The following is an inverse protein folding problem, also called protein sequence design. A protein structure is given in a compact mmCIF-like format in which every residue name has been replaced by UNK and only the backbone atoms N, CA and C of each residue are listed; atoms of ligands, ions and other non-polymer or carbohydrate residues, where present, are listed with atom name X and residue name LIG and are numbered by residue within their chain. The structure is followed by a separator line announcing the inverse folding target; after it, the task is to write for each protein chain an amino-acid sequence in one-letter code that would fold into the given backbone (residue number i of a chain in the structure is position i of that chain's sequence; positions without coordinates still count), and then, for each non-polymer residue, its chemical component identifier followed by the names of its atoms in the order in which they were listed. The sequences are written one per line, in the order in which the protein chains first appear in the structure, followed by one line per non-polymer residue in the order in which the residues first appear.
data_IF_684021512887
#
_entry.id   IF_684021512887
#
_cell.length_a   1.000
_cell.length_b   1.000
_cell.length_c   1.000
_cell.angle_alpha   90.00
_cell.angle_beta   90.00
_cell.angle_gamma   90.00
#
_symmetry.space_group_name_H-M   'P 1'
#
loop_
_entity.id
_entity.type
_entity.pdbx_description
1 polymer ?
#
# COMPACT_ATOMS: atom_id res chain seq x y z
N UNK A 1 92.91 19.78 -21.85
CA UNK A 1 92.29 19.81 -19.89
C UNK A 1 91.09 20.18 -19.80
N UNK A 2 90.51 20.80 -20.83
CA UNK A 2 89.49 21.57 -21.19
C UNK A 2 87.91 20.42 -21.42
N UNK A 3 88.06 19.95 -22.30
CA UNK A 3 87.32 18.34 -22.65
C UNK A 3 86.84 17.45 -21.17
N UNK A 4 87.51 17.40 -20.61
CA UNK A 4 87.35 16.65 -19.78
C UNK A 4 86.40 17.63 -18.61
N UNK A 5 86.53 18.39 -18.19
CA UNK A 5 85.84 19.08 -16.87
C UNK A 5 84.14 19.33 -17.72
N UNK A 6 84.34 19.69 -18.80
CA UNK A 6 82.78 19.75 -19.80
C UNK A 6 81.94 18.54 -19.45
N UNK A 7 82.88 17.21 -20.09
CA UNK A 7 82.18 16.10 -19.36
C UNK A 7 81.91 15.43 -18.03
N UNK A 8 82.49 16.05 -17.38
CA UNK A 8 82.71 15.76 -15.79
C UNK A 8 80.98 16.25 -15.08
N UNK A 9 80.94 17.95 -16.06
CA UNK A 9 79.83 18.95 -15.38
C UNK A 9 78.72 18.13 -15.86
N UNK A 10 78.29 17.66 -17.46
CA UNK A 10 77.35 17.46 -17.81
C UNK A 10 77.11 16.16 -17.33
N UNK A 11 78.12 15.09 -16.99
CA UNK A 11 77.61 14.11 -15.74
C UNK A 11 77.21 14.28 -14.62
N UNK A 12 77.57 15.56 -14.37
CA UNK A 12 77.10 15.19 -12.81
C UNK A 12 75.67 16.21 -12.91
N UNK A 13 75.70 17.09 -14.16
CA UNK A 13 74.35 17.30 -14.17
C UNK A 13 73.06 16.49 -14.65
N UNK A 14 73.23 15.18 -15.24
CA UNK A 14 72.43 14.30 -15.99
C UNK A 14 72.02 13.53 -14.84
N UNK A 15 73.33 13.06 -13.52
CA UNK A 15 72.98 12.56 -12.18
C UNK A 15 71.99 13.56 -11.10
N UNK A 16 72.04 14.74 -11.25
CA UNK A 16 71.47 15.62 -10.46
C UNK A 16 70.01 15.73 -11.05
N UNK A 17 69.39 15.49 -12.59
CA UNK A 17 68.19 15.51 -13.26
C UNK A 17 67.57 14.38 -12.91
N UNK A 18 68.27 12.63 -13.10
CA UNK A 18 67.71 11.75 -12.84
C UNK A 18 67.30 11.33 -11.63
N UNK A 19 68.32 11.84 -10.30
CA UNK A 19 67.89 12.03 -8.87
C UNK A 19 66.91 12.91 -8.95
N UNK A 20 66.51 14.44 -9.39
CA UNK A 20 65.14 15.06 -9.16
C UNK A 20 64.30 14.01 -9.73
N UNK A 21 64.47 13.45 -11.08
CA UNK A 21 63.35 12.71 -11.73
C UNK A 21 62.54 11.50 -10.66
N UNK A 22 63.50 11.12 -10.21
CA UNK A 22 63.02 9.60 -8.67
C UNK A 22 62.53 10.67 -7.53
N UNK A 23 63.07 11.29 -7.21
CA UNK A 23 62.31 11.90 -6.20
C UNK A 23 61.19 12.75 -5.81
N UNK A 24 60.56 12.94 -7.20
CA UNK A 24 59.36 13.25 -7.86
C UNK A 24 58.01 11.61 -7.70
N UNK A 25 57.76 11.57 -6.44
CA UNK A 25 57.35 10.61 -6.13
C UNK A 25 55.60 10.28 -7.15
N UNK A 26 55.59 8.90 -7.60
CA UNK A 26 54.63 8.69 -8.29
C UNK A 26 53.00 8.78 -7.06
N UNK A 27 52.70 9.20 -6.46
CA UNK A 27 51.42 8.78 -5.24
C UNK A 27 50.58 9.89 -5.45
N UNK A 28 50.65 11.19 -6.65
CA UNK A 28 49.62 11.83 -7.04
C UNK A 28 48.57 11.01 -8.31
N UNK A 29 49.14 10.48 -9.03
CA UNK A 29 48.48 10.34 -10.78
C UNK A 29 47.09 9.59 -10.60
N UNK A 30 46.91 8.45 -9.16
CA UNK A 30 46.15 7.37 -9.43
C UNK A 30 44.75 7.96 -9.24
N UNK A 31 44.29 8.61 -8.24
CA UNK A 31 43.09 8.88 -7.98
C UNK A 31 42.35 9.54 -9.50
N UNK A 32 43.44 10.69 -9.98
CA UNK A 32 42.70 11.80 -10.43
C UNK A 32 42.33 11.29 -11.74
N UNK A 33 43.10 10.61 -12.34
CA UNK A 33 42.71 9.70 -13.61
C UNK A 33 41.66 8.46 -13.81
N UNK A 34 41.34 7.83 -12.45
CA UNK A 34 40.10 7.44 -12.16
C UNK A 34 38.74 8.27 -12.34
N UNK A 35 39.13 9.02 -11.63
CA UNK A 35 37.58 10.01 -11.89
C UNK A 35 37.41 10.61 -13.22
N UNK A 36 38.33 10.79 -14.34
CA UNK A 36 38.02 11.35 -15.45
C UNK A 36 37.58 9.95 -16.57
N UNK A 37 37.69 8.76 -16.07
CA UNK A 37 37.67 7.43 -16.79
C UNK A 37 36.50 6.81 -16.65
N UNK A 38 35.46 7.02 -15.05
CA UNK A 38 34.42 6.59 -14.21
C UNK A 38 33.65 7.95 -13.71
N UNK A 39 32.92 8.65 -14.28
CA UNK A 39 32.44 9.70 -13.56
C UNK A 39 31.19 9.57 -12.65
N UNK A 40 30.75 8.46 -12.22
CA UNK A 40 30.16 7.81 -11.47
C UNK A 40 30.28 7.70 -10.05
N UNK A 41 31.95 7.59 -9.96
CA UNK A 41 32.66 7.49 -8.42
C UNK A 41 32.46 8.64 -8.03
N UNK A 42 31.69 8.57 -6.55
CA UNK A 42 31.45 10.02 -6.01
C UNK A 42 33.22 10.39 -5.21
N UNK A 43 32.88 11.53 -5.69
CA UNK A 43 34.52 12.29 -5.04
C UNK A 43 34.15 13.11 -4.00
N UNK A 44 35.08 12.60 -2.75
CA UNK A 44 34.45 13.34 -1.33
C UNK A 44 34.46 12.29 -0.26
N UNK A 45 34.87 12.65 0.66
CA UNK A 45 35.01 11.87 2.38
C UNK A 45 33.14 11.58 2.41
N UNK A 46 32.88 10.28 2.73
CA UNK A 46 31.80 9.58 3.14
C UNK A 46 31.22 10.78 3.44
N UNK A 47 31.18 11.34 4.58
CA UNK A 47 31.05 12.47 5.31
C UNK A 47 30.42 13.68 4.70
N UNK A 48 30.98 13.74 3.52
CA UNK A 48 30.32 15.23 2.42
C UNK A 48 29.30 14.78 1.13
N UNK A 49 29.45 13.29 0.92
CA UNK A 49 28.56 12.53 0.57
C UNK A 49 27.17 12.54 0.59
N UNK A 50 25.96 12.79 0.11
CA UNK A 50 24.46 12.97 0.35
C UNK A 50 24.64 11.57 1.01
N UNK A 51 23.36 11.50 2.41
CA UNK A 51 23.10 10.12 2.87
C UNK A 51 22.08 9.12 1.53
N UNK A 52 22.78 8.13 1.50
CA UNK A 52 21.71 7.42 0.45
C UNK A 52 20.50 6.36 1.38
N UNK A 53 19.47 6.66 0.63
CA UNK A 53 18.43 5.57 1.39
C UNK A 53 17.95 4.66 0.49
N UNK A 54 17.90 3.54 0.88
CA UNK A 54 17.11 2.31 -0.05
C UNK A 54 16.34 1.99 1.01
N UNK A 55 14.83 1.43 0.12
CA UNK A 55 13.57 0.84 0.72
C UNK A 55 13.27 -0.26 0.83
N UNK A 56 13.47 -1.15 2.00
CA UNK A 56 12.48 -2.59 1.77
C UNK A 56 11.29 -2.77 2.11
N UNK A 57 9.71 -2.22 1.30
CA UNK A 57 8.73 -2.68 1.43
C UNK A 57 8.12 -3.92 1.42
N UNK A 58 7.33 -4.11 2.38
CA UNK A 58 7.06 -5.46 2.54
C UNK A 58 5.52 -4.89 3.07
N UNK A 59 4.42 -5.93 2.84
CA UNK A 59 2.61 -5.81 2.69
C UNK A 59 2.22 -7.50 2.99
N UNK A 60 1.63 -7.56 4.41
CA UNK A 60 1.36 -8.55 5.03
C UNK A 60 0.46 -9.36 4.09
N UNK A 61 0.39 -10.30 4.01
CA UNK A 61 -0.65 -11.29 3.23
C UNK A 61 -1.99 -11.09 3.40
N UNK A 62 -2.40 -10.19 4.62
CA UNK A 62 -3.44 -9.95 5.20
C UNK A 62 -4.02 -8.15 5.07
N UNK A 63 -2.82 -7.18 4.50
CA UNK A 63 -2.67 -6.29 4.33
C UNK A 63 -4.19 -5.78 3.57
N UNK A 64 -4.77 -4.12 4.44
CA UNK A 64 -6.23 -3.68 3.90
C UNK A 64 -6.74 -4.31 3.80
N UNK A 65 -7.50 -5.85 4.30
CA UNK A 65 -8.45 -6.20 4.70
C UNK A 65 -9.62 -5.22 4.63
N UNK A 66 -10.76 -5.55 3.90
CA UNK A 66 -12.03 -4.80 4.08
C UNK A 66 -12.73 -5.24 5.25
N UNK A 67 -13.06 -4.72 6.10
CA UNK A 67 -13.89 -4.59 7.43
C UNK A 67 -15.17 -5.23 6.94
N UNK A 68 -16.03 -4.72 5.50
CA UNK A 68 -17.19 -5.35 5.80
C UNK A 68 -17.00 -6.81 4.05
N UNK A 69 -15.60 -7.71 4.69
CA UNK A 69 -15.36 -8.85 3.85
C UNK A 69 -15.76 -10.03 4.73
N UNK A 70 -16.47 -9.60 5.98
CA UNK A 70 -16.89 -10.45 6.73
C UNK A 70 -18.58 -9.60 7.33
N UNK A 71 -19.49 -10.69 6.66
CA UNK A 71 -20.70 -11.38 7.04
C UNK A 71 -20.93 -11.35 8.64
N UNK A 72 -20.83 -10.25 9.60
CA UNK A 72 -20.46 -10.10 11.01
C UNK A 72 -22.64 -10.96 11.12
N UNK A 73 -22.73 -12.52 10.85
CA UNK A 73 -23.66 -13.06 11.52
C UNK A 73 -23.31 -13.48 12.76
N UNK A 74 -23.67 -12.65 13.57
CA UNK A 74 -23.43 -13.33 14.99
C UNK A 74 -24.03 -13.89 15.37
N UNK A 75 -23.31 -15.03 15.67
CA UNK A 75 -24.33 -16.70 15.94
C UNK A 75 -24.67 -15.99 17.41
N UNK A 76 -26.10 -15.43 17.56
CA UNK A 76 -26.86 -15.47 18.47
C UNK A 76 -27.83 -14.21 18.63
N UNK A 77 -27.77 -13.16 17.50
CA UNK A 77 -28.78 -12.31 17.57
C UNK A 77 -30.03 -12.99 17.24
N UNK A 78 -30.74 -13.43 17.66
CA UNK A 78 -32.42 -14.31 17.71
C UNK A 78 -33.05 -13.14 16.28
N UNK A 79 -32.91 -13.39 14.89
CA UNK A 79 -33.67 -12.55 14.20
C UNK A 79 -35.09 -11.76 15.00
N UNK A 80 -35.35 -10.76 15.56
CA UNK A 80 -36.35 -9.97 15.59
C UNK A 80 -37.44 -10.76 14.74
N UNK A 81 -38.77 -11.39 14.97
CA UNK A 81 -39.43 -12.24 13.85
C UNK A 81 -39.78 -11.24 13.51
N UNK A 82 -39.48 -11.08 12.14
CA UNK A 82 -40.21 -10.18 10.88
C UNK A 82 -41.49 -10.85 10.69
N UNK A 83 -42.48 -10.05 10.10
CA UNK A 83 -43.76 -10.58 10.75
C UNK A 83 -44.29 -11.56 9.49
N UNK A 84 -42.89 -11.84 8.32
CA UNK A 84 -42.99 -13.35 7.09
C UNK A 84 -41.97 -14.01 7.60
N UNK A 85 -41.61 -14.03 8.69
CA UNK A 85 -40.24 -14.86 8.79
C UNK A 85 -41.02 -16.88 9.46
N UNK A 86 -40.80 -16.99 8.59
CA UNK A 86 -41.17 -18.76 9.48
C UNK A 86 -39.35 -20.12 9.52
N UNK A 87 -39.70 -20.24 10.89
CA UNK A 87 -38.75 -21.28 11.12
C UNK A 87 -39.66 -22.94 11.18
N UNK A 88 -38.98 -23.70 10.35
CA UNK A 88 -39.62 -25.41 10.52
C UNK A 88 -38.73 -26.16 11.05
N UNK A 89 -39.02 -26.97 11.91
CA UNK A 89 -38.00 -27.78 12.62
C UNK A 89 -38.92 -29.04 12.92
N UNK A 90 -38.29 -30.31 12.98
CA UNK A 90 -38.46 -31.64 12.67
C UNK A 90 -38.15 -32.71 13.90
N UNK A 91 -38.35 -33.65 14.65
CA UNK A 91 -37.53 -34.69 14.80
C UNK A 91 -37.92 -35.66 13.62
N UNK A 92 -38.34 -35.81 12.89
CA UNK A 92 -38.65 -36.78 11.95
C UNK A 92 -39.24 -36.84 10.23
N UNK A 93 -38.96 -36.95 9.44
CA UNK A 93 -39.15 -36.67 8.09
C UNK A 93 -40.90 -36.88 7.81
N UNK A 94 -42.11 -37.71 9.05
CA UNK A 94 -43.34 -37.99 9.04
C UNK A 94 -43.70 -36.20 9.86
N UNK A 95 -43.49 -36.27 10.42
CA UNK A 95 -43.82 -34.48 11.45
C UNK A 95 -43.29 -33.50 10.76
N UNK A 96 -42.27 -33.84 10.05
CA UNK A 96 -41.57 -32.18 8.69
C UNK A 96 -43.29 -31.76 8.12
N UNK A 97 -43.07 -33.02 7.53
CA UNK A 97 -44.58 -33.34 6.23
C UNK A 97 -45.89 -32.79 6.74
N UNK A 98 -46.10 -33.53 8.08
CA UNK A 98 -47.25 -33.13 8.61
C UNK A 98 -47.04 -31.16 8.76
N UNK A 99 -46.08 -30.47 9.32
CA UNK A 99 -46.06 -29.42 9.90
C UNK A 99 -46.04 -28.40 8.44
N UNK A 100 -45.09 -28.62 7.47
CA UNK A 100 -45.25 -28.22 6.16
C UNK A 100 -47.05 -28.04 5.25
N UNK A 101 -47.71 -29.29 5.43
CA UNK A 101 -48.82 -29.59 4.72
C UNK A 101 -49.80 -28.68 5.49
N UNK A 102 -49.51 -28.15 7.39
CA UNK A 102 -50.39 -27.51 7.69
C UNK A 102 -50.26 -25.84 7.32
N UNK A 103 -48.53 -25.73 7.04
CA UNK A 103 -48.54 -24.02 6.72
C UNK A 103 -49.23 -23.64 5.32
N UNK A 104 -48.62 -24.66 4.37
CA UNK A 104 -49.16 -24.39 2.98
C UNK A 104 -50.70 -24.72 2.81
N UNK A 105 -51.78 -25.05 3.88
CA UNK A 105 -53.13 -25.00 3.62
C UNK A 105 -53.61 -23.35 4.32
N UNK A 106 -52.66 -22.90 5.44
CA UNK A 106 -52.77 -21.73 6.06
C UNK A 106 -52.78 -21.09 4.92
N UNK A 107 -51.65 -21.29 3.97
CA UNK A 107 -51.12 -20.36 3.12
C UNK A 107 -52.10 -19.95 2.14
N UNK A 108 -53.19 -21.31 1.84
CA UNK A 108 -53.89 -21.15 0.70
C UNK A 108 -55.84 -20.63 1.59
N UNK A 109 -55.59 -20.78 2.65
CA UNK A 109 -56.91 -20.33 3.31
C UNK A 109 -56.93 -18.61 3.38
N UNK A 110 -55.24 -17.96 3.77
CA UNK A 110 -55.19 -16.61 3.94
C UNK A 110 -54.98 -16.29 2.35
N UNK A 111 -54.45 -16.93 1.51
CA UNK A 111 -53.99 -16.38 0.33
C UNK A 111 -54.51 -17.21 -0.54
N UNK A 112 -55.67 -17.17 -1.34
CA UNK A 112 -56.64 -18.08 -2.23
C UNK A 112 -55.68 -17.84 -3.82
N UNK A 113 -54.98 -18.63 -4.04
CA UNK A 113 -54.57 -18.90 -5.57
C UNK A 113 -55.25 -18.24 -6.49
N UNK A 114 -55.61 -16.58 -6.56
CA UNK A 114 -56.10 -16.55 -7.91
C UNK A 114 -55.42 -17.01 -9.15
N UNK A 115 -55.97 -17.66 -9.79
CA UNK A 115 -55.36 -18.76 -10.97
C UNK A 115 -55.82 -17.26 -12.33
N UNK A 116 -55.29 -16.39 -12.85
CA UNK A 116 -56.06 -15.76 -13.69
C UNK A 116 -56.06 -16.29 -15.18
N UNK A 117 -57.26 -17.40 -14.90
CA UNK A 117 -57.62 -18.01 -16.26
C UNK A 117 -58.92 -17.66 -16.62
N UNK A 118 -59.45 -15.70 -17.01
CA UNK A 118 -60.46 -14.98 -17.54
C UNK A 118 -60.86 -16.35 -18.88
N UNK A 119 -61.97 -16.52 -18.96
CA UNK A 119 -62.74 -17.13 -20.23
C UNK A 119 -62.96 -15.22 -20.71
N UNK A 120 -62.69 -14.52 -21.49
CA UNK A 120 -63.29 -13.77 -21.97
C UNK A 120 -64.44 -12.74 -22.42
N UNK A 121 -64.59 -11.87 -21.49
CA UNK A 121 -66.06 -11.17 -22.08
C UNK A 121 -65.54 -9.65 -22.07
N UNK A 122 -66.29 -8.84 -22.51
CA UNK A 122 -65.93 -7.27 -22.40
C UNK A 122 -64.31 -6.51 -22.15
N UNK A 123 -64.13 -6.09 -22.94
CA UNK A 123 -63.49 -4.78 -23.06
C UNK A 123 -63.29 -3.69 -22.21
N UNK A 124 -62.51 -3.81 -20.95
CA UNK A 124 -62.39 -2.33 -20.52
C UNK A 124 -61.19 -1.91 -20.38
N UNK A 125 -60.20 -1.24 -21.06
CA UNK A 125 -58.83 -1.00 -20.94
C UNK A 125 -58.65 -0.01 -19.28
N UNK A 126 -58.06 -0.78 -18.77
CA UNK A 126 -57.28 -0.71 -17.61
C UNK A 126 -56.21 -0.85 -17.68
N UNK A 127 -55.35 0.05 -18.18
CA UNK A 127 -53.69 -0.12 -18.17
C UNK A 127 -53.30 -0.34 -16.90
N UNK A 128 -52.50 -1.41 -17.18
CA UNK A 128 -51.42 -1.87 -16.05
C UNK A 128 -50.34 -0.85 -15.88
N UNK A 129 -50.13 -0.69 -14.90
CA UNK A 129 -48.94 0.70 -14.78
C UNK A 129 -47.56 -0.47 -15.13
N UNK A 130 -47.12 0.08 -16.18
CA UNK A 130 -45.70 -0.19 -16.55
C UNK A 130 -44.76 0.14 -15.56
N UNK A 131 -44.50 -0.73 -14.50
CA UNK A 131 -43.04 -0.45 -13.84
C UNK A 131 -41.77 -1.06 -14.45
N UNK A 132 -41.46 0.36 -15.12
CA UNK A 132 -40.26 -0.16 -16.14
C UNK A 132 -39.04 -0.98 -15.17
N UNK A 133 -39.19 -1.89 -15.11
CA UNK A 133 -37.55 -2.68 -14.55
C UNK A 133 -36.81 -2.96 -16.03
N UNK A 134 -36.17 -1.80 -16.30
CA UNK A 134 -34.79 -2.31 -17.52
C UNK A 134 -33.96 -3.75 -16.71
N UNK A 135 -33.35 -3.95 -17.52
CA UNK A 135 -32.70 -5.24 -17.56
C UNK A 135 -31.53 -4.92 -16.97
N UNK A 136 -30.87 -4.95 -15.45
CA UNK A 136 -30.07 -4.41 -15.04
C UNK A 136 -30.41 -4.09 -13.84
N UNK A 137 -31.42 -4.15 -13.22
CA UNK A 137 -31.69 -3.88 -11.93
C UNK A 137 -32.22 -5.34 -10.86
N UNK A 138 -31.05 -5.55 -10.62
CA UNK A 138 -31.22 -6.67 -9.22
C UNK A 138 -31.78 -6.48 -7.86
N UNK A 139 -31.98 -4.95 -7.63
CA UNK A 139 -33.06 -4.12 -6.35
C UNK A 139 -34.24 -4.59 -6.68
N UNK A 140 -34.13 -5.50 -6.10
CA UNK A 140 -35.95 -6.23 -6.01
C UNK A 140 -36.06 -6.44 -4.55
N UNK A 141 -36.94 -5.57 -3.92
CA UNK A 141 -36.88 -5.27 -2.30
C UNK A 141 -37.79 -6.43 -2.23
N UNK A 142 -36.73 -7.67 -1.39
CA UNK A 142 -37.15 -8.66 -1.13
C UNK A 142 -36.13 -10.26 -1.28
N UNK A 143 -35.57 -9.78 -2.31
CA UNK A 143 -34.58 -11.00 -3.13
C UNK A 143 -33.23 -10.87 -2.18
N UNK A 144 -33.16 -11.96 -1.05
CA UNK A 144 -31.76 -11.87 -0.78
C UNK A 144 -31.19 -13.17 -1.36
N UNK A 145 -30.18 -13.34 -1.80
CA UNK A 145 -29.48 -14.48 -2.55
C UNK A 145 -28.81 -15.07 -1.30
N UNK A 146 -29.30 -16.19 -0.72
CA UNK A 146 -28.69 -16.81 0.74
C UNK A 146 -28.08 -18.16 -0.18
N UNK A 147 -26.84 -17.55 0.25
CA UNK A 147 -25.52 -18.72 -0.25
C UNK A 147 -26.23 -19.96 0.71
N UNK A 148 -25.41 -21.26 0.52
CA UNK A 148 -25.51 -21.91 1.39
C UNK A 148 -24.28 -21.50 2.37
N UNK A 149 -24.22 -21.86 4.03
CA UNK A 149 -23.13 -21.33 4.39
C UNK A 149 -21.99 -21.65 4.13
N UNK A 150 -20.95 -20.86 3.96
CA UNK A 150 -19.53 -21.52 3.61
C UNK A 150 -19.18 -22.64 5.06
N UNK A 151 -18.47 -23.48 4.36
CA UNK A 151 -17.88 -24.53 5.94
C UNK A 151 -17.40 -23.20 6.49
N UNK A 152 -16.71 -23.34 8.09
CA UNK A 152 -16.17 -22.47 8.65
C UNK A 152 -14.76 -22.29 8.27
N UNK A 153 -13.90 -22.35 7.30
CA UNK A 153 -13.02 -21.66 7.14
C UNK A 153 -13.20 -20.63 7.14
N UNK A 154 -12.32 -20.18 8.53
CA UNK A 154 -12.22 -18.59 8.61
C UNK A 154 -12.64 -17.14 7.98
N UNK A 155 -13.49 -16.89 7.96
CA UNK A 155 -13.89 -15.50 7.28
C UNK A 155 -12.56 -14.34 7.32
N UNK A 156 -12.02 -14.70 6.05
CA UNK A 156 -10.53 -14.27 6.21
C UNK A 156 -11.18 -12.65 5.84
N UNK A 157 -10.88 -11.73 6.38
CA UNK A 157 -11.00 -10.26 5.53
C UNK A 157 -9.95 -10.53 4.17
N UNK A 158 -10.60 -10.11 2.64
CA UNK A 158 -10.18 -9.81 1.50
C UNK A 158 -8.86 -9.19 1.70
N UNK A 159 -7.84 -9.48 1.68
CA UNK A 159 -6.79 -8.55 1.51
C UNK A 159 -6.43 -7.56 0.34
N UNK A 160 -6.21 -6.44 -0.04
CA UNK A 160 -6.65 -5.50 -0.94
C UNK A 160 -4.98 -5.09 -0.92
N UNK A 161 -4.93 -4.35 -2.64
CA UNK A 161 -3.83 -3.92 -2.62
C UNK A 161 -3.79 -2.83 -1.91
N UNK A 162 -2.47 -1.81 -1.41
CA UNK A 162 -2.15 -0.83 -0.92
C UNK A 162 -1.03 0.00 -1.09
N UNK A 163 -1.84 1.24 -1.74
CA UNK A 163 -0.88 2.30 -1.86
C UNK A 163 0.04 2.85 -0.71
N UNK A 164 0.87 3.43 -0.95
CA UNK A 164 2.19 3.93 0.07
C UNK A 164 2.77 5.17 -0.80
N UNK A 165 3.03 5.82 0.25
CA UNK A 165 3.51 7.34 -0.23
C UNK A 165 4.46 7.42 0.79
N UNK A 166 5.95 7.57 0.30
CA UNK A 166 7.22 7.98 1.43
C UNK A 166 7.34 9.70 0.62
N UNK A 167 7.56 10.22 1.77
CA UNK A 167 7.66 11.60 1.95
C UNK A 167 9.29 12.24 2.40
N UNK A 168 9.47 13.02 1.70
CA UNK A 168 11.36 13.52 2.19
C UNK A 168 10.73 14.92 3.06
N UNK A 169 11.09 15.06 3.95
CA UNK A 169 10.82 16.28 5.42
C UNK A 169 11.48 16.77 5.98
N UNK A 170 11.73 18.29 5.66
CA UNK A 170 12.62 19.36 6.41
C UNK A 170 12.08 19.19 8.17
N UNK A 171 11.09 19.12 8.39
CA UNK A 171 9.89 18.95 9.60
C UNK A 171 8.86 18.27 9.71
N UNK A 172 8.82 17.67 10.43
CA UNK A 172 7.70 16.57 11.37
C UNK A 172 6.38 16.97 11.48
N UNK A 173 6.49 18.61 12.51
CA UNK A 173 5.54 19.05 12.85
C UNK A 173 4.24 19.12 11.97
N UNK A 174 4.27 19.66 11.16
CA UNK A 174 3.27 19.55 10.09
C UNK A 174 3.04 18.18 9.72
N UNK A 175 3.22 17.85 9.47
CA UNK A 175 2.88 15.98 8.96
C UNK A 175 1.98 15.38 10.37
N UNK A 176 3.02 15.39 11.41
CA UNK A 176 1.84 15.27 12.70
C UNK A 176 0.26 15.87 13.14
N UNK A 177 0.27 16.96 12.82
CA UNK A 177 -0.81 17.96 12.70
C UNK A 177 -2.01 18.07 11.69
N UNK A 178 -1.36 17.23 10.37
CA UNK A 178 -1.60 17.23 9.58
C UNK A 178 -3.24 15.71 9.00
N UNK A 179 -4.25 16.51 8.55
CA UNK A 179 -5.61 15.10 8.25
C UNK A 179 -5.09 14.40 7.45
N UNK A 180 -5.46 13.13 7.26
CA UNK A 180 -5.04 12.23 6.30
C UNK A 180 -5.76 12.76 4.58
N UNK A 181 -6.88 13.50 4.76
CA UNK A 181 -7.68 14.15 3.47
C UNK A 181 -6.87 14.95 3.07
N UNK A 182 -6.23 15.80 3.54
CA UNK A 182 -5.42 16.89 2.92
C UNK A 182 -4.14 16.39 2.32
N UNK A 183 -3.45 15.13 3.11
CA UNK A 183 -1.98 14.57 2.87
C UNK A 183 -2.02 13.81 1.34
N UNK A 184 -3.43 12.74 1.40
CA UNK A 184 -4.05 12.43 -0.05
C UNK A 184 -4.62 12.81 -1.31
N UNK A 185 -4.98 14.20 -0.90
CA UNK A 185 -5.18 15.26 -2.03
C UNK A 185 -4.09 15.78 -2.67
N UNK A 186 -3.13 16.68 -1.93
CA UNK A 186 -2.00 17.73 -2.08
C UNK A 186 -0.87 17.62 -0.56
N UNK A 187 -0.11 16.64 -0.67
CA UNK A 187 0.97 16.43 0.66
C UNK A 187 1.62 17.99 0.46
N UNK A 188 2.01 18.67 -0.74
CA UNK A 188 3.04 19.73 -0.88
C UNK A 188 2.16 21.05 -0.44
N UNK A 189 0.74 21.01 -0.46
CA UNK A 189 0.09 22.09 0.43
C UNK A 189 -0.12 21.83 1.82
N UNK A 190 -0.37 20.62 2.32
CA UNK A 190 -1.09 20.57 3.38
C UNK A 190 0.61 20.82 4.22
N UNK A 191 1.57 20.48 3.76
CA UNK A 191 3.41 20.20 4.63
C UNK A 191 3.97 21.55 3.93
N UNK A 192 3.68 22.19 3.14
CA UNK A 192 3.88 24.17 2.75
C UNK A 192 5.51 23.89 2.71
N UNK A 193 6.40 24.81 3.37
CA UNK A 193 7.73 25.11 3.47
C UNK A 193 8.10 23.45 4.14
N UNK A 194 7.93 22.38 4.61
CA UNK A 194 8.23 21.16 5.23
C UNK A 194 8.45 20.31 4.29
N UNK A 195 7.66 20.40 3.07
CA UNK A 195 8.13 19.15 2.05
C UNK A 195 8.81 19.39 0.94
N UNK A 196 9.72 18.67 0.81
CA UNK A 196 10.89 18.29 -0.44
C UNK A 196 9.72 17.61 -1.57
N UNK A 197 10.15 16.23 -1.36
CA UNK A 197 10.22 15.32 -2.06
C UNK A 197 9.13 14.51 -1.48
N UNK A 198 8.57 13.89 -2.66
CA UNK A 198 7.22 12.45 -2.28
C UNK A 198 7.81 11.30 -3.46
N UNK A 199 7.46 9.82 -3.06
CA UNK A 199 7.86 8.60 -3.92
C UNK A 199 6.40 7.59 -3.72
N UNK A 200 5.75 7.58 -5.11
CA UNK A 200 4.60 6.57 -4.70
C UNK A 200 4.51 4.80 -5.30
N UNK A 201 4.09 4.22 -4.36
CA UNK A 201 4.16 2.69 -4.77
C UNK A 201 2.99 2.32 -4.23
N UNK A 202 2.69 1.22 -5.11
CA UNK A 202 1.88 -0.23 -4.99
C UNK A 202 2.35 -0.95 -4.44
N UNK A 203 1.77 -1.67 -3.38
CA UNK A 203 2.20 -3.13 -3.02
C UNK A 203 0.84 -3.92 -2.84
N UNK A 204 1.20 -5.33 -3.01
CA UNK A 204 0.13 -6.48 -3.32
C UNK A 204 0.09 -6.78 -2.28
N UNK A 205 -0.78 -7.69 -1.90
CA UNK A 205 -0.63 -8.56 -0.22
C UNK A 205 -0.23 -9.91 -0.43
N UNK A 206 1.28 -10.00 0.62
CA UNK A 206 2.30 -10.78 0.38
C UNK A 206 3.77 -9.98 -0.57
N UNK A 207 3.76 -8.95 -0.99
CA UNK A 207 4.34 -8.55 -1.94
C UNK A 207 5.41 -8.19 -1.14
N UNK A 208 7.42 -8.33 -1.46
CA UNK A 208 8.06 -7.52 -1.31
C UNK A 208 8.68 -6.72 -2.42
N UNK A 209 8.80 -5.61 -1.65
CA UNK A 209 9.96 -4.44 -2.94
C UNK A 209 10.95 -3.62 -2.62
N UNK A 210 12.08 -4.03 -3.03
CA UNK A 210 12.84 -3.29 -2.62
C UNK A 210 13.70 -2.43 -3.56
N UNK A 211 13.96 -1.12 -3.19
CA UNK A 211 14.31 0.56 -4.00
C UNK A 211 15.18 -0.03 -3.41
N UNK A 212 16.34 0.61 -4.53
CA UNK A 212 17.66 0.37 -4.70
C UNK A 212 18.31 2.15 -3.53
N UNK A 213 19.62 2.29 -3.28
CA UNK A 213 19.76 3.66 -2.61
C UNK A 213 19.74 4.28 -3.96
N UNK A 214 19.03 5.47 -2.98
CA UNK A 214 19.17 6.69 -3.55
C UNK A 214 19.31 8.00 -3.05
N UNK A 215 20.23 8.72 -3.39
CA UNK A 215 20.78 10.19 -2.90
C UNK A 215 19.73 10.92 -2.19
N UNK A 216 19.20 10.94 -0.75
CA UNK A 216 18.10 12.25 -0.12
C UNK A 216 18.45 13.77 -0.75
N UNK A 217 17.98 14.34 -0.90
CA UNK A 217 17.99 16.03 -0.26
C UNK A 217 18.57 16.61 0.80
N UNK A 218 19.66 17.43 0.67
CA UNK A 218 20.68 18.05 1.51
C UNK A 218 19.63 18.31 2.71
N UNK A 219 18.70 18.97 2.55
CA UNK A 219 17.26 19.55 3.65
C UNK A 219 16.62 18.50 4.07
N UNK A 220 17.20 16.93 3.90
CA UNK A 220 15.59 15.92 4.36
C UNK A 220 16.11 15.66 6.05
N UNK A 221 15.63 16.20 7.22
CA UNK A 221 15.67 15.47 8.42
C UNK A 221 14.83 14.80 8.61
N UNK A 222 13.61 14.27 7.72
CA UNK A 222 12.81 13.39 8.73
C UNK A 222 12.05 12.47 7.21
N UNK A 223 12.19 11.35 6.90
CA UNK A 223 11.98 10.28 6.20
C UNK A 223 10.21 10.51 6.79
N UNK A 224 8.99 10.34 6.23
CA UNK A 224 7.15 9.58 6.62
C UNK A 224 7.07 9.08 5.28
N UNK A 225 6.31 7.71 5.84
CA UNK A 225 5.58 6.67 5.10
C UNK A 225 4.38 6.99 5.62
N UNK A 226 3.19 7.01 4.15
CA UNK A 226 1.93 7.26 4.75
C UNK A 226 1.30 5.93 3.60
N UNK A 227 0.12 5.04 4.13
CA UNK A 227 -0.18 4.31 3.70
C UNK A 227 -1.86 4.58 3.53
N UNK A 228 -2.43 4.06 2.26
CA UNK A 228 -3.62 4.64 1.92
C UNK A 228 -4.60 3.17 2.11
N UNK A 229 -4.74 3.27 3.92
CA UNK A 229 -5.80 1.86 4.08
C UNK A 229 -7.52 2.40 4.08
N UNK A 230 -8.17 1.38 3.87
CA UNK A 230 -9.53 1.72 3.81
C UNK A 230 -10.31 2.02 4.46
N UNK A 231 -9.47 1.32 5.89
CA UNK A 231 -10.08 1.48 7.40
C UNK A 231 -9.09 2.76 7.79
N UNK A 232 -9.32 3.95 7.12
CA UNK A 232 -8.21 4.99 7.86
C UNK A 232 -8.01 5.51 9.44
N UNK A 233 -9.58 5.23 9.87
CA UNK A 233 -10.43 6.18 11.26
C UNK A 233 -9.30 4.58 12.04
N UNK A 234 -9.61 3.38 12.04
CA UNK A 234 -8.85 2.48 12.89
C UNK A 234 -7.19 2.00 12.70
N UNK A 235 -7.14 2.33 11.61
CA UNK A 235 -5.50 2.28 11.35
C UNK A 235 -4.57 3.15 11.56
N UNK A 236 -3.21 2.78 11.91
CA UNK A 236 -2.01 3.14 12.18
C UNK A 236 -1.38 4.10 10.40
N UNK A 237 -2.11 4.74 10.01
CA UNK A 237 -1.56 4.80 8.59
C UNK A 237 -0.62 5.56 8.80
N UNK A 238 0.31 6.50 9.40
CA UNK A 238 1.76 7.33 9.54
C UNK A 238 2.50 7.07 10.36
N UNK A 239 3.98 6.88 10.00
CA UNK A 239 4.87 6.66 10.64
C UNK A 239 5.84 7.45 9.76
N UNK A 240 7.12 8.35 10.45
CA UNK A 240 8.01 8.85 10.86
C UNK A 240 9.42 8.63 11.49
N UNK A 241 10.12 9.08 10.60
CA UNK A 241 12.02 8.69 11.47
C UNK A 241 12.90 9.92 11.00
N UNK A 242 13.82 10.10 11.69
CA UNK A 242 14.62 11.58 11.63
C UNK A 242 15.86 10.39 10.84
N UNK A 243 16.29 11.45 9.98
CA UNK A 243 17.40 10.43 9.20
C UNK A 243 18.70 12.20 9.21
N UNK A 244 20.07 11.40 9.44
CA UNK A 244 21.25 12.45 9.10
C UNK A 244 21.36 12.77 7.21
N UNK A 245 21.35 13.59 6.95
CA UNK A 245 21.43 13.96 6.12
C UNK A 245 22.63 13.76 4.68
N UNK A 246 23.34 13.61 5.46
CA UNK A 246 25.26 13.15 4.77
C UNK A 246 25.65 12.44 5.56
N UNK A 247 26.89 11.72 4.66
CA UNK A 247 27.29 10.44 4.53
C UNK A 247 26.68 9.34 5.61
N UNK A 248 25.85 8.77 5.30
CA UNK A 248 24.80 7.58 5.99
C UNK A 248 24.21 6.85 4.41
N UNK A 249 24.67 5.67 4.45
CA UNK A 249 23.96 4.43 3.54
C UNK A 249 23.43 4.14 4.76
N UNK A 250 22.02 4.01 4.66
CA UNK A 250 20.50 3.19 5.62
C UNK A 250 20.02 2.76 4.88
N UNK A 251 19.09 1.68 5.25
CA UNK A 251 18.28 0.43 4.50
C UNK A 251 17.16 1.15 5.86
N UNK A 252 16.04 1.56 4.67
CA UNK A 252 14.82 1.77 5.95
C UNK A 252 13.52 0.88 5.52
N UNK A 253 12.94 -0.37 6.53
CA UNK A 253 12.43 -1.21 6.26
C UNK A 253 10.80 -0.73 6.26
N UNK A 254 10.53 -1.00 5.47
CA UNK A 254 8.62 -0.30 5.46
C UNK A 254 7.72 -1.53 5.25
N UNK A 255 7.00 -1.95 6.73
CA UNK A 255 6.67 -3.44 6.92
C UNK A 255 4.94 -2.84 6.99
N UNK A 256 3.86 -3.25 6.17
CA UNK A 256 2.42 -2.84 6.16
C UNK A 256 1.88 -3.84 6.47
N UNK A 257 1.19 -4.07 7.59
CA UNK A 257 0.23 -4.85 8.43
C UNK A 257 -1.06 -4.54 8.20
N UNK A 258 -2.07 -5.62 8.30
CA UNK A 258 -3.57 -5.04 8.36
C UNK A 258 -4.21 -3.94 8.68
N UNK A 259 -3.98 -3.43 9.54
CA UNK A 259 -4.21 -1.54 10.04
C UNK A 259 -3.27 -1.05 10.77
N UNK A 260 -2.06 -1.44 10.24
CA UNK A 260 -1.08 -0.34 10.61
C UNK A 260 0.40 -0.64 9.80
N UNK A 261 1.63 0.14 9.67
CA UNK A 261 2.80 1.10 9.01
C UNK A 261 3.58 0.57 10.55
N UNK A 262 4.85 0.32 9.83
CA UNK A 262 6.17 0.04 10.72
C UNK A 262 6.94 0.25 9.72
N UNK A 263 7.84 1.97 10.24
CA UNK A 263 9.21 2.03 9.61
C UNK A 263 10.39 1.96 10.40
N UNK A 264 11.11 1.48 9.92
CA UNK A 264 12.61 1.20 11.14
C UNK A 264 13.81 0.86 10.16
N UNK A 265 15.01 1.63 10.97
CA UNK A 265 16.09 1.68 10.12
C UNK A 265 16.68 -0.02 10.32
N UNK A 266 16.90 -0.52 8.99
CA UNK A 266 17.19 -1.88 9.33
C UNK A 266 19.14 -1.27 9.27
N UNK A 267 19.80 -2.27 10.82
CA UNK A 267 21.13 -1.91 10.76
C UNK A 267 21.67 -3.45 10.81
#
# INVERSE_FOLDING_TARGET
MTTLFLRAAALRAAVLLLALCLAAGCTALGKIGQVVMDPSIPVGALSDQPTEVAFSLHASPTVNGNPHSLDTTTPGALPEPTPYAVSLRAGDPHALTEKVASLLEHLQEQFPAMSPVALEDELTAAYSPMTQYGPGSYEAEGVQLELPPPAPEAARAIATPIAIKILQLRDDSLLRNSLYPQLDRDPAKALRSTYIRDDDYLLTPGQFKFVRFEPIAADTRFIAVIAHFSDIDNATWRQVIAISPRGRQVVLAVTVDEAQIRLQEES
#
